data_IF_982122398373
#
_entry.id   IF_982122398373
#
_cell.length_a   1.000
_cell.length_b   1.000
_cell.length_c   1.000
_cell.angle_alpha   90.00
_cell.angle_beta   90.00
_cell.angle_gamma   90.00
#
_symmetry.space_group_name_H-M   'P 1'
#
loop_
_entity.id
_entity.type
_entity.pdbx_description
1 polymer ?
#
# COMPACT_ATOMS: atom_id res chain seq x y z
N UNK A 1 -10.45 -1.52 9.37
CA UNK A 1 -8.91 -2.57 8.44
C UNK A 1 -8.98 -3.83 9.48
N UNK A 2 -9.05 -3.52 10.57
CA UNK A 2 -9.21 -5.00 12.06
C UNK A 2 -9.54 -5.98 11.32
N UNK A 3 -10.50 -6.32 11.20
CA UNK A 3 -11.65 -7.31 10.31
C UNK A 3 -11.42 -7.96 9.24
N UNK A 4 -11.34 -6.95 8.05
CA UNK A 4 -10.38 -7.29 6.79
C UNK A 4 -8.96 -7.91 6.96
N UNK A 5 -8.06 -7.53 8.12
CA UNK A 5 -6.81 -8.26 8.76
C UNK A 5 -7.07 -9.96 9.07
N UNK A 6 -7.99 -9.91 9.47
CA UNK A 6 -7.94 -10.85 10.05
C UNK A 6 -8.41 -12.33 9.12
N UNK A 7 -9.58 -11.89 8.20
CA UNK A 7 -10.27 -12.64 6.85
C UNK A 7 -9.07 -12.77 6.24
N UNK A 8 -8.21 -11.67 5.65
CA UNK A 8 -7.20 -11.67 4.81
C UNK A 8 -5.93 -12.85 5.03
N UNK A 9 -5.74 -12.88 6.12
CA UNK A 9 -4.47 -13.58 6.61
C UNK A 9 -5.20 -14.54 6.71
N UNK A 10 -6.41 -15.62 6.89
CA UNK A 10 -6.75 -16.60 6.60
C UNK A 10 -7.10 -16.91 5.14
N UNK A 11 -7.73 -16.13 4.50
CA UNK A 11 -7.73 -16.39 3.01
C UNK A 11 -6.41 -16.34 2.70
N UNK A 12 -5.65 -15.48 2.55
CA UNK A 12 -4.14 -15.79 2.02
C UNK A 12 -2.95 -17.15 2.70
N UNK A 13 -3.22 -17.58 3.12
CA UNK A 13 -3.01 -19.36 3.52
C UNK A 13 -4.05 -20.25 1.89
N UNK A 14 -5.12 -20.02 1.74
CA UNK A 14 -5.76 -20.51 1.21
C UNK A 14 -5.89 -20.50 -0.12
N UNK A 15 -5.49 -18.87 -0.48
CA UNK A 15 -5.32 -18.60 -1.84
C UNK A 15 -3.58 -18.51 -2.62
N UNK A 16 -3.01 -18.69 -1.46
CA UNK A 16 -1.60 -17.87 -1.89
C UNK A 16 -1.61 -16.04 -1.29
N UNK A 17 -0.45 -16.25 -0.85
CA UNK A 17 0.34 -14.66 -0.74
C UNK A 17 0.30 -13.83 -2.18
N UNK A 18 1.28 -14.45 -2.58
CA UNK A 18 0.91 -13.31 -3.79
C UNK A 18 0.08 -12.88 -4.50
N UNK A 19 -0.87 -13.59 -4.72
CA UNK A 19 -2.38 -13.56 -5.28
C UNK A 19 -3.19 -12.75 -4.39
N UNK A 20 -3.16 -12.61 -2.99
CA UNK A 20 -3.48 -11.89 -2.47
C UNK A 20 -3.01 -10.09 -2.48
N UNK A 21 -1.67 -9.85 -2.67
CA UNK A 21 -0.97 -8.97 -2.77
C UNK A 21 -1.78 -8.15 -4.00
N UNK A 22 -1.84 -8.96 -5.28
CA UNK A 22 -1.69 -8.39 -6.56
C UNK A 22 -3.45 -7.74 -6.60
N UNK A 23 -4.43 -8.85 -5.63
CA UNK A 23 -5.85 -8.42 -5.43
C UNK A 23 -6.19 -6.90 -4.49
N UNK A 24 -5.38 -6.94 -3.65
CA UNK A 24 -5.04 -5.58 -2.47
C UNK A 24 -4.78 -4.47 -3.28
N UNK A 25 -3.67 -4.73 -4.03
CA UNK A 25 -2.80 -3.73 -4.38
C UNK A 25 -3.66 -3.22 -5.90
N UNK A 26 -4.41 -3.67 -6.64
CA UNK A 26 -4.99 -3.72 -7.72
C UNK A 26 -6.81 -2.89 -7.24
N UNK A 27 -7.28 -3.05 -5.80
CA UNK A 27 -8.30 -2.69 -4.72
C UNK A 27 -7.88 -1.43 -4.50
N UNK A 28 -6.53 -1.15 -4.18
CA UNK A 28 -6.06 0.53 -3.81
C UNK A 28 -5.49 1.11 -4.91
N UNK A 29 -5.19 0.77 -5.68
CA UNK A 29 -4.94 1.42 -7.38
C UNK A 29 -6.08 1.98 -7.65
N UNK A 30 -7.28 1.26 -7.93
CA UNK A 30 -9.01 1.78 -8.00
C UNK A 30 -9.20 2.59 -7.50
N UNK A 31 -9.20 2.73 -6.10
CA UNK A 31 -9.64 3.60 -5.47
C UNK A 31 -8.92 5.00 -4.96
N UNK A 32 -7.37 5.02 -5.44
CA UNK A 32 -6.55 5.96 -5.73
C UNK A 32 -7.19 6.74 -7.01
N UNK A 33 -7.85 6.01 -8.21
CA UNK A 33 -8.41 6.40 -9.01
C UNK A 33 -9.60 7.33 -9.26
N UNK A 34 -10.68 6.79 -8.36
CA UNK A 34 -11.51 7.00 -7.56
C UNK A 34 -11.49 8.86 -7.29
N UNK A 35 -9.93 9.07 -6.23
CA UNK A 35 -10.22 10.11 -5.64
C UNK A 35 -9.41 10.78 -6.56
N UNK A 36 -8.67 10.76 -7.68
CA UNK A 36 -8.58 12.10 -9.16
C UNK A 36 -9.62 12.02 -9.60
N UNK A 37 -10.48 11.59 -9.56
CA UNK A 37 -11.59 11.50 -10.63
C UNK A 37 -12.72 12.67 -9.99
N UNK A 38 -13.27 12.08 -8.39
CA UNK A 38 -14.13 12.74 -7.82
C UNK A 38 -14.24 13.45 -6.40
N UNK A 39 -14.44 14.44 -6.39
CA UNK A 39 -14.78 15.52 -5.43
C UNK A 39 -16.15 15.26 -4.57
N UNK A 40 -16.94 14.59 -4.01
CA UNK A 40 -18.07 13.91 -3.53
C UNK A 40 -17.61 13.79 -2.58
N UNK A 41 -18.24 14.02 -1.39
CA UNK A 41 -17.83 13.61 0.08
C UNK A 41 -18.07 12.33 0.01
N UNK A 42 -19.25 11.95 0.02
CA UNK A 42 -19.93 10.67 -0.04
C UNK A 42 -19.29 9.53 -0.65
N UNK A 43 -19.09 10.12 -2.04
CA UNK A 43 -18.03 8.59 -2.96
C UNK A 43 -16.71 8.71 -2.27
N UNK A 44 -16.05 10.09 -2.03
CA UNK A 44 -14.74 9.95 -0.99
C UNK A 44 -14.75 8.70 0.39
N UNK A 45 -15.61 9.28 1.46
CA UNK A 45 -16.29 8.29 2.60
C UNK A 45 -16.00 6.90 1.72
N UNK A 46 -17.01 6.50 0.98
CA UNK A 46 -17.27 5.31 0.45
C UNK A 46 -15.54 4.63 0.04
N UNK A 47 -15.11 5.01 -0.67
CA UNK A 47 -13.80 4.45 -1.57
C UNK A 47 -12.60 4.62 -0.72
N UNK A 48 -12.41 5.27 0.67
CA UNK A 48 -12.04 5.39 1.92
C UNK A 48 -12.23 4.14 2.52
N UNK A 49 -13.47 3.47 2.38
CA UNK A 49 -13.71 2.53 3.29
C UNK A 49 -13.27 1.06 2.45
N UNK A 50 -13.60 1.27 0.91
CA UNK A 50 -13.04 0.07 0.73
C UNK A 50 -11.68 0.36 0.56
N UNK A 51 -10.64 1.17 0.65
CA UNK A 51 -9.02 1.46 0.74
C UNK A 51 -8.42 0.88 1.96
N UNK A 52 -9.53 1.09 3.20
CA UNK A 52 -9.45 0.62 4.37
C UNK A 52 -9.58 -0.88 4.81
N UNK A 53 -10.31 -1.52 3.80
CA UNK A 53 -10.44 -3.52 3.57
C UNK A 53 -9.05 -3.58 2.83
N UNK A 54 -8.74 -2.96 1.68
CA UNK A 54 -7.78 -3.28 1.08
C UNK A 54 -6.55 -3.22 1.68
N UNK A 55 -5.69 -2.22 2.40
CA UNK A 55 -5.22 -1.96 2.93
C UNK A 55 -4.72 -2.76 4.39
N UNK A 56 -5.90 -3.38 5.09
CA UNK A 56 -6.01 -4.31 6.20
C UNK A 56 -5.59 -5.61 5.48
N UNK A 57 -5.67 -5.95 4.32
CA UNK A 57 -5.52 -7.18 3.61
C UNK A 57 -4.37 -7.22 2.99
N UNK A 58 -3.91 -5.67 2.47
CA UNK A 58 -2.46 -5.97 2.22
C UNK A 58 -1.39 -5.91 3.68
N UNK A 59 -1.69 -5.40 4.19
CA UNK A 59 -0.61 -5.77 5.22
C UNK A 59 -0.45 -6.76 6.15
N UNK A 60 -1.59 -7.23 6.60
CA UNK A 60 -1.43 -8.75 7.10
C UNK A 60 -0.96 -9.91 6.39
N UNK A 61 -0.92 -9.60 4.92
CA UNK A 61 -0.51 -10.87 4.02
C UNK A 61 0.88 -10.34 3.94
N UNK A 62 1.58 -8.86 3.88
CA UNK A 62 3.34 -8.45 3.19
C UNK A 62 3.62 -9.13 5.22
N UNK A 63 3.07 -9.09 6.18
CA UNK A 63 3.99 -9.58 7.17
C UNK A 63 3.80 -11.14 7.55
N UNK A 64 3.25 -11.60 7.01
CA UNK A 64 2.96 -13.21 6.51
C UNK A 64 4.25 -13.73 5.88
N UNK A 65 4.17 -12.60 4.64
CA UNK A 65 5.25 -12.83 3.49
C UNK A 65 6.64 -12.49 4.37
N UNK A 66 6.39 -11.21 4.58
CA UNK A 66 7.98 -11.67 5.93
C UNK A 66 8.54 -12.55 6.32
N UNK A 67 7.73 -13.19 7.40
CA UNK A 67 7.73 -14.21 7.94
C UNK A 67 8.48 -15.35 7.46
N UNK A 68 7.73 -15.33 6.04
CA UNK A 68 8.55 -16.49 5.42
C UNK A 68 9.89 -16.90 4.50
N UNK A 69 9.53 -15.40 4.48
CA UNK A 69 10.91 -15.18 3.28
C UNK A 69 12.22 -14.92 4.50
N UNK A 70 12.14 -14.99 5.45
CA UNK A 70 13.17 -14.47 6.20
C UNK A 70 14.29 -15.89 6.47
N UNK A 71 15.43 -15.64 6.17
CA UNK A 71 16.09 -16.93 5.95
C UNK A 71 16.73 -17.44 6.77
N UNK A 72 17.12 -16.88 8.10
CA UNK A 72 17.88 -17.70 9.62
C UNK A 72 17.78 -17.11 10.65
N UNK A 73 16.63 -18.35 11.75
CA UNK A 73 16.66 -17.26 13.02
C UNK A 73 18.31 -16.83 13.47
N UNK A 74 19.34 -17.26 13.17
CA UNK A 74 20.40 -16.38 13.59
C UNK A 74 20.48 -15.04 13.09
N UNK A 75 19.80 -14.79 12.70
CA UNK A 75 19.92 -12.97 11.91
C UNK A 75 18.70 -12.19 12.03
N UNK A 76 17.83 -13.05 12.47
CA UNK A 76 16.33 -12.73 12.84
C UNK A 76 16.33 -11.00 13.11
N UNK A 77 16.58 -10.60 13.76
CA UNK A 77 16.32 -9.37 14.74
C UNK A 77 17.38 -8.04 13.67
N UNK A 78 18.39 -8.36 13.09
CA UNK A 78 18.83 -7.72 12.14
C UNK A 78 17.66 -7.05 10.89
N UNK A 79 17.56 -8.76 10.46
CA UNK A 79 16.67 -8.55 8.96
C UNK A 79 15.65 -8.04 9.02
N UNK A 80 14.42 -7.94 10.39
CA UNK A 80 13.45 -7.74 10.27
C UNK A 80 13.62 -6.14 10.84
N UNK A 81 15.07 -5.89 11.72
CA UNK A 81 15.18 -4.39 11.24
C UNK A 81 15.68 -3.50 9.85
N UNK A 82 16.06 -3.39 8.93
CA UNK A 82 16.21 -3.09 7.98
C UNK A 82 15.12 -3.42 6.95
N UNK A 83 13.72 -4.62 7.06
CA UNK A 83 12.60 -4.42 6.99
C UNK A 83 11.78 -3.27 7.64
N UNK A 84 11.92 -2.78 8.47
CA UNK A 84 11.31 -1.80 9.69
C UNK A 84 11.95 -0.39 9.33
N UNK A 85 13.03 -0.43 8.97
CA UNK A 85 13.64 0.80 7.86
C UNK A 85 12.74 0.64 6.38
N UNK A 86 12.65 -0.29 5.95
CA UNK A 86 12.30 -0.10 4.70
C UNK A 86 10.87 0.30 4.60
N UNK A 87 9.85 0.32 5.60
CA UNK A 87 8.59 0.58 6.52
C UNK A 87 8.48 2.16 6.52
N UNK A 88 9.42 2.17 7.21
CA UNK A 88 9.49 3.31 7.99
C UNK A 88 9.75 4.91 6.94
N UNK A 89 10.96 4.09 6.62
CA UNK A 89 11.46 5.52 5.66
C UNK A 89 10.56 6.34 4.52
N UNK A 90 9.57 5.56 3.92
CA UNK A 90 8.60 6.01 3.18
C UNK A 90 7.63 6.79 3.82
N UNK A 91 7.20 6.51 5.30
CA UNK A 91 6.13 6.97 5.71
C UNK A 91 6.66 8.15 6.41
N UNK A 92 8.36 8.72 6.39
CA UNK A 92 8.06 9.92 6.76
C UNK A 92 8.71 10.36 5.39
N UNK A 93 9.65 10.16 4.32
CA UNK A 93 9.58 11.18 3.09
C UNK A 93 8.77 11.61 2.31
N UNK A 94 7.07 10.48 2.26
CA UNK A 94 6.36 10.73 1.85
C UNK A 94 5.21 11.41 1.97
N UNK A 95 5.41 12.13 3.66
CA UNK A 95 4.36 13.32 3.89
C UNK A 95 5.41 14.27 3.56
N UNK A 96 6.19 14.87 2.74
CA UNK A 96 7.22 15.60 3.35
C UNK A 96 6.93 16.30 1.74
N UNK A 97 7.03 15.21 0.52
CA UNK A 97 7.10 15.08 -1.00
C UNK A 97 5.36 15.85 -1.11
N UNK A 98 5.10 15.09 -0.28
CA UNK A 98 3.12 15.77 -0.32
C UNK A 98 2.92 17.09 0.15
N UNK A 99 3.42 17.54 1.18
CA UNK A 99 3.78 18.28 1.71
C UNK A 99 4.29 19.96 0.71
N UNK A 100 5.44 19.51 -0.02
CA UNK A 100 5.62 20.40 -0.79
C UNK A 100 4.86 20.54 -2.33
N UNK A 101 4.57 19.61 -2.60
CA UNK A 101 3.96 18.99 -3.82
C UNK A 101 2.18 20.00 -3.58
N UNK A 102 1.79 19.80 -2.64
CA UNK A 102 0.58 20.37 -2.20
C UNK A 102 0.72 21.98 -2.09
N UNK A 103 1.63 22.26 -1.39
CA UNK A 103 1.81 23.83 -1.57
C UNK A 103 2.19 24.30 -2.08
N UNK A 104 2.96 24.18 -2.79
CA UNK A 104 3.48 24.98 -4.82
C UNK A 104 2.45 24.71 -5.36
N UNK A 105 1.34 24.06 -5.43
CA UNK A 105 0.64 23.75 -6.37
C UNK A 105 -0.85 24.69 -5.96
N UNK A 106 -0.76 24.67 -4.34
CA UNK A 106 -1.66 26.03 -3.98
C UNK A 106 -1.21 27.30 -4.07
N UNK A 107 -0.17 27.49 -3.99
CA UNK A 107 0.49 28.48 -4.47
C UNK A 107 0.10 29.37 -5.55
N UNK A 108 0.24 28.49 -6.45
CA UNK A 108 0.21 28.08 -8.16
C UNK A 108 -1.33 28.61 -8.46
N UNK A 109 -2.24 28.35 -7.54
CA UNK A 109 -3.40 28.52 -7.83
C UNK A 109 -4.34 27.50 -8.25
N UNK A 110 -3.89 25.97 -8.47
CA UNK A 110 -3.99 24.90 -8.52
C UNK A 110 -4.10 24.14 -7.39
N UNK A 111 -4.44 24.20 -6.54
CA UNK A 111 -4.43 23.08 -5.63
C UNK A 111 -5.35 21.94 -5.63
N UNK A 112 -6.08 21.50 -6.75
CA UNK A 112 -7.14 20.28 -7.33
C UNK A 112 -5.56 19.90 -8.03
N UNK A 113 -4.55 20.24 -8.92
CA UNK A 113 -3.64 19.67 -9.30
C UNK A 113 -2.85 18.82 -8.01
N UNK A 114 -2.24 19.22 -7.61
CA UNK A 114 -1.63 18.83 -6.81
C UNK A 114 -2.16 18.09 -5.78
N UNK A 115 -3.54 17.84 -5.51
CA UNK A 115 -3.69 16.67 -4.91
C UNK A 115 -3.98 15.05 -6.25
N UNK A 116 -4.41 15.49 -7.26
CA UNK A 116 -4.24 15.00 -8.33
C UNK A 116 -2.67 14.15 -8.62
N UNK A 117 -1.83 14.73 -8.58
CA UNK A 117 -0.60 14.26 -8.97
C UNK A 117 -0.34 13.55 -7.66
N UNK A 118 -0.34 13.77 -6.69
CA UNK A 118 0.01 13.23 -5.24
C UNK A 118 -0.57 11.84 -5.48
N UNK A 119 -2.23 11.84 -5.57
CA UNK A 119 -2.91 10.54 -5.76
C UNK A 119 -2.09 9.68 -6.93
N UNK A 120 -2.11 10.20 -8.07
CA UNK A 120 -1.30 9.73 -9.53
C UNK A 120 -0.26 9.12 -8.90
N UNK A 121 1.21 9.59 -8.07
CA UNK A 121 2.29 9.12 -7.64
C UNK A 121 1.66 7.95 -6.64
N UNK A 122 1.06 7.89 -5.78
CA UNK A 122 0.86 6.98 -5.31
C UNK A 122 0.29 5.85 -5.57
N UNK A 123 -0.45 5.86 -6.53
CA UNK A 123 -0.94 4.76 -7.77
C UNK A 123 -0.09 4.19 -8.25
N UNK A 124 1.15 5.42 -8.87
CA UNK A 124 2.41 4.36 -9.35
C UNK A 124 2.95 3.79 -9.23
N UNK A 125 3.53 3.86 -7.44
CA UNK A 125 3.80 3.52 -5.99
C UNK A 125 3.50 2.06 -6.10
N UNK A 126 2.26 2.23 -5.85
CA UNK A 126 1.27 1.13 -5.43
C UNK A 126 1.57 -0.12 -5.93
N UNK A 127 1.56 0.00 -7.50
CA UNK A 127 1.50 -0.78 -8.95
C UNK A 127 3.06 -1.31 -8.80
N UNK A 128 4.08 -0.26 -9.06
CA UNK A 128 5.51 -0.87 -8.87
C UNK A 128 5.33 -2.11 -7.82
N UNK A 129 5.20 -1.39 -6.57
CA UNK A 129 5.36 -1.90 -5.47
C UNK A 129 4.52 -3.74 -5.72
N UNK A 130 3.27 -3.82 -6.18
CA UNK A 130 3.03 -4.78 -6.53
C UNK A 130 3.29 -5.78 -7.64
N UNK A 131 3.97 -5.15 -8.40
CA UNK A 131 5.03 -5.66 -9.65
C UNK A 131 5.96 -6.50 -8.86
N UNK A 132 6.59 -5.15 -8.04
CA UNK A 132 8.03 -5.73 -7.76
C UNK A 132 8.04 -7.54 -6.72
N UNK A 133 6.64 -7.90 -6.16
CA UNK A 133 6.09 -8.69 -5.05
C UNK A 133 6.43 -10.22 -6.48
N UNK A 134 6.47 -10.01 -7.94
CA UNK A 134 6.91 -10.98 -8.45
C UNK A 134 8.24 -11.44 -8.28
N UNK A 135 8.67 -10.90 -8.37
CA UNK A 135 10.59 -11.44 -8.40
C UNK A 135 10.54 -12.19 -7.15
N UNK A 136 9.81 -11.83 -5.88
CA UNK A 136 10.44 -12.19 -4.35
C UNK A 136 10.10 -13.83 -4.80
N UNK A 137 10.90 -14.69 -4.90
CA UNK A 137 11.64 -16.43 -4.90
C UNK A 137 11.44 -16.81 -3.46
N UNK A 138 10.87 -18.08 -3.50
CA UNK A 138 10.58 -18.99 -2.24
C UNK A 138 9.49 -19.15 -1.58
N UNK A 139 7.83 -17.94 -1.92
CA UNK A 139 7.22 -18.10 -1.19
C UNK A 139 5.51 -19.39 -2.39
N UNK A 140 5.39 -19.50 -1.38
CA UNK A 140 4.14 -21.13 -2.06
C UNK A 140 2.85 -19.55 -3.05
N UNK A 141 2.51 -20.45 -4.61
CA UNK A 141 1.91 -19.19 -4.88
C UNK A 141 0.63 -19.99 -4.78
#
# INVERSE_FOLDING_TARGET
SLFSALGAGWLSDRFGRKRMVYISGFFMALVGLIFIVTQSLPIILVAGAIFGIGYGAYVSVDWALVADVLPSHKHYARDMGVWNISLSLPQVIAPIIGGFLIDYFTRTGNPILGFQLLFAMSIAYCLVGTVTVRFIRGVKN
#
